data_IF_689434887263
#
_entry.id   IF_689434887263
#
_cell.length_a   1.000
_cell.length_b   1.000
_cell.length_c   1.000
_cell.angle_alpha   90.00
_cell.angle_beta   90.00
_cell.angle_gamma   90.00
#
_symmetry.space_group_name_H-M   'P 1'
#
loop_
_entity.id
_entity.type
_entity.pdbx_description
1 polymer ?
#
# COMPACT_ATOMS: atom_id res chain seq x y z
N UNK A 1 40.64 6.86 -26.21
CA UNK A 1 39.28 6.63 -27.08
C UNK A 1 38.59 7.88 -25.86
N UNK A 2 37.58 8.95 -25.87
CA UNK A 2 37.21 9.70 -25.10
C UNK A 2 35.91 9.04 -24.93
N UNK A 3 36.12 9.15 -23.35
CA UNK A 3 34.87 7.80 -22.45
C UNK A 3 33.99 8.77 -21.93
N UNK A 4 33.66 10.02 -22.25
CA UNK A 4 32.74 11.18 -21.79
C UNK A 4 31.22 10.16 -23.33
N UNK A 5 31.61 10.42 -24.59
CA UNK A 5 31.28 9.61 -25.33
C UNK A 5 30.16 8.49 -25.26
N UNK A 6 30.96 7.65 -24.35
CA UNK A 6 30.24 5.96 -24.14
C UNK A 6 29.86 6.18 -23.46
N UNK A 7 29.53 6.94 -21.73
CA UNK A 7 28.63 7.41 -20.78
C UNK A 7 27.26 8.14 -21.50
N UNK A 8 27.45 8.65 -22.26
CA UNK A 8 26.35 9.64 -23.14
C UNK A 8 25.59 8.85 -23.88
N UNK A 9 26.33 7.56 -24.21
CA UNK A 9 25.50 6.59 -25.25
C UNK A 9 24.67 5.72 -24.09
N UNK A 10 25.50 5.30 -23.24
CA UNK A 10 24.75 4.11 -22.35
C UNK A 10 23.96 4.82 -21.22
N UNK A 11 24.00 6.34 -21.17
CA UNK A 11 22.64 7.44 -20.66
C UNK A 11 21.21 7.40 -21.47
N UNK A 12 21.67 7.17 -22.83
CA UNK A 12 20.71 7.36 -24.20
C UNK A 12 19.91 6.13 -23.86
N UNK A 13 21.06 4.75 -23.98
CA UNK A 13 19.84 3.91 -24.22
C UNK A 13 19.27 3.32 -22.76
N UNK A 14 19.82 3.70 -21.71
CA UNK A 14 18.87 3.26 -20.26
C UNK A 14 17.87 4.09 -20.68
N UNK A 15 18.12 5.20 -20.79
CA UNK A 15 16.66 6.48 -21.45
C UNK A 15 15.10 5.67 -22.31
N UNK A 16 16.09 5.36 -23.09
CA UNK A 16 14.87 4.40 -23.81
C UNK A 16 14.53 3.08 -23.54
N UNK A 17 15.28 2.27 -23.17
CA UNK A 17 15.06 1.38 -22.08
C UNK A 17 13.66 1.08 -21.10
N UNK A 18 13.92 2.40 -20.39
CA UNK A 18 13.19 3.31 -19.29
C UNK A 18 11.71 3.32 -20.18
N UNK A 19 11.79 4.48 -20.88
CA UNK A 19 10.73 4.35 -22.06
C UNK A 19 9.91 3.40 -22.38
N UNK A 20 10.52 2.37 -22.82
CA UNK A 20 10.22 1.45 -23.85
C UNK A 20 9.44 0.74 -22.42
N UNK A 21 9.95 0.24 -21.83
CA UNK A 21 8.98 -0.25 -20.19
C UNK A 21 8.21 0.24 -19.48
N UNK A 22 7.95 2.14 -19.35
CA UNK A 22 7.41 2.72 -18.58
C UNK A 22 5.79 2.31 -20.46
N UNK A 23 6.23 2.25 -21.41
CA UNK A 23 5.19 2.32 -22.68
C UNK A 23 4.36 1.19 -22.41
N UNK A 24 5.67 -0.04 -22.12
CA UNK A 24 5.15 -1.04 -22.33
C UNK A 24 3.94 -1.41 -20.72
N UNK A 25 4.32 -0.86 -19.66
CA UNK A 25 3.30 -0.67 -18.62
C UNK A 25 2.31 0.07 -18.75
N UNK A 26 1.99 1.56 -20.00
CA UNK A 26 0.82 2.03 -20.08
C UNK A 26 0.00 1.51 -20.57
N UNK A 27 0.55 0.57 -21.72
CA UNK A 27 0.23 -0.22 -22.75
C UNK A 27 -0.68 -1.63 -21.43
N UNK A 28 -0.25 -1.76 -20.55
CA UNK A 28 -0.39 -3.34 -19.69
C UNK A 28 -1.90 -2.92 -19.49
N UNK A 29 -2.86 -3.89 -19.23
CA UNK A 29 -4.00 -3.73 -18.45
C UNK A 29 -4.59 -3.80 -17.13
N UNK A 30 -2.93 -3.24 -16.57
CA UNK A 30 -3.38 -2.37 -15.12
C UNK A 30 -2.98 -0.67 -15.05
N UNK A 31 -3.52 -0.38 -13.89
CA UNK A 31 -2.90 1.56 -14.08
C UNK A 31 -3.00 1.40 -12.67
N UNK A 32 -1.75 2.23 -11.56
CA UNK A 32 -1.29 2.77 -10.37
C UNK A 32 -2.17 4.40 -10.67
N UNK A 33 -3.05 4.37 -9.74
CA UNK A 33 -4.28 5.64 -9.64
C UNK A 33 -3.40 6.83 -8.84
N UNK A 34 -2.93 6.06 -7.99
CA UNK A 34 -2.53 7.43 -6.50
C UNK A 34 -2.07 6.35 -5.15
N UNK A 35 -1.81 7.32 -4.52
CA UNK A 35 -1.43 6.83 -3.13
C UNK A 35 -2.55 6.89 -2.46
N UNK A 36 -3.51 5.46 -1.71
CA UNK A 36 -4.83 5.76 -1.41
C UNK A 36 -4.77 5.75 0.10
N UNK A 37 -3.55 4.88 0.78
CA UNK A 37 -3.60 5.34 2.31
C UNK A 37 -1.66 4.89 2.93
N UNK A 38 -1.57 5.70 3.73
CA UNK A 38 -0.78 5.40 4.52
C UNK A 38 -0.63 4.71 6.28
N UNK A 39 -0.26 4.17 6.64
CA UNK A 39 -0.89 3.24 7.73
C UNK A 39 0.10 3.03 9.06
N UNK A 40 -0.12 3.67 10.25
CA UNK A 40 1.21 3.74 11.30
C UNK A 40 0.34 2.95 11.94
N UNK A 41 0.93 1.50 12.26
CA UNK A 41 0.18 0.73 13.71
C UNK A 41 1.01 1.30 14.78
N UNK A 42 -0.34 0.99 15.99
CA UNK A 42 -0.11 1.84 17.23
C UNK A 42 -0.56 0.96 18.07
N UNK A 43 -0.46 1.01 19.31
CA UNK A 43 -1.10 0.76 20.07
C UNK A 43 -2.74 0.69 20.49
N UNK A 44 -2.95 1.93 20.71
CA UNK A 44 -3.83 2.43 21.40
C UNK A 44 -4.42 3.85 20.23
N UNK A 45 -5.27 3.39 19.10
CA UNK A 45 -5.81 4.39 18.38
C UNK A 45 -6.41 5.30 18.90
N UNK A 46 -6.69 5.56 20.01
CA UNK A 46 -7.57 6.78 20.59
C UNK A 46 -6.01 7.58 21.54
N UNK A 47 -5.11 7.02 21.98
CA UNK A 47 -3.89 8.21 22.02
C UNK A 47 -3.42 8.79 21.21
N UNK A 48 -3.16 7.59 19.69
CA UNK A 48 -2.51 8.04 19.02
C UNK A 48 -3.06 9.44 17.94
N UNK A 49 -4.54 8.78 17.66
CA UNK A 49 -5.63 9.92 17.03
C UNK A 49 -5.42 11.41 18.36
N UNK A 50 -5.99 11.41 19.21
CA UNK A 50 -5.39 12.37 19.65
C UNK A 50 -4.49 13.04 20.08
N UNK A 51 -3.16 13.06 20.05
CA UNK A 51 -1.93 13.65 19.37
C UNK A 51 -1.49 13.86 18.24
N UNK A 52 -2.75 13.25 17.04
CA UNK A 52 -2.14 13.46 15.92
C UNK A 52 -3.54 15.00 15.85
N UNK A 53 -4.76 15.12 15.99
CA UNK A 53 -5.44 15.64 16.49
C UNK A 53 -5.30 17.19 17.36
N UNK A 54 -4.60 17.10 17.59
CA UNK A 54 -4.02 17.87 19.23
C UNK A 54 -2.97 18.70 18.39
N UNK A 55 -1.85 18.05 17.91
CA UNK A 55 -0.33 18.69 17.86
C UNK A 55 -0.77 18.83 16.07
N UNK A 56 -1.31 18.45 15.09
CA UNK A 56 -1.54 18.85 13.67
C UNK A 56 -2.28 18.72 13.01
N UNK A 57 -3.66 18.96 14.14
CA UNK A 57 -5.21 19.23 13.69
C UNK A 57 -5.77 18.42 12.30
N UNK A 58 -5.16 16.80 12.70
CA UNK A 58 -5.99 16.27 11.78
C UNK A 58 -6.94 15.65 12.68
N UNK A 59 -8.26 15.69 11.40
CA UNK A 59 -9.64 15.38 12.16
C UNK A 59 -10.01 13.82 11.95
N UNK A 60 -9.93 12.74 12.82
CA UNK A 60 -10.36 11.30 12.27
C UNK A 60 -11.83 11.29 12.75
N UNK A 61 -12.46 11.22 11.03
CA UNK A 61 -13.96 10.85 11.57
C UNK A 61 -14.37 9.63 10.74
N UNK A 62 -13.22 9.00 10.25
CA UNK A 62 -14.31 7.46 10.15
C UNK A 62 -13.27 6.40 10.92
N UNK A 63 -13.88 4.87 11.72
CA UNK A 63 -13.37 4.32 12.51
C UNK A 63 -14.34 2.93 12.13
N UNK A 64 -13.73 1.40 11.82
CA UNK A 64 -14.40 0.30 11.90
C UNK A 64 -13.33 -0.40 12.08
N UNK A 65 -13.72 -1.81 12.48
CA UNK A 65 -12.89 -2.94 12.95
C UNK A 65 -13.06 -3.98 12.05
N UNK A 66 -11.71 -4.34 11.27
CA UNK A 66 -11.42 -5.49 10.72
C UNK A 66 -11.45 -7.14 11.48
N UNK A 67 -12.36 -7.44 11.60
CA UNK A 67 -12.60 -8.71 12.28
C UNK A 67 -11.43 -9.95 12.41
N UNK A 68 -11.70 -9.91 11.19
CA UNK A 68 -10.70 -11.33 10.83
C UNK A 68 -9.47 -11.32 10.24
N UNK A 69 -8.75 -9.71 10.40
CA UNK A 69 -7.51 -9.26 11.00
C UNK A 69 -7.16 -9.13 12.21
N UNK A 70 -8.27 -8.95 13.01
CA UNK A 70 -8.21 -8.32 14.42
C UNK A 70 -7.66 -7.28 14.78
N UNK A 71 -8.25 -6.27 13.93
CA UNK A 71 -7.52 -4.82 13.95
C UNK A 71 -8.79 -4.09 13.92
N UNK A 72 -8.44 -2.87 14.81
CA UNK A 72 -9.45 -1.43 14.80
C UNK A 72 -8.79 -0.29 14.54
N UNK A 73 -9.57 -0.04 13.29
CA UNK A 73 -8.74 1.06 12.43
C UNK A 73 -9.63 2.27 12.72
N UNK A 74 -8.34 3.85 13.32
CA UNK A 74 -9.55 5.31 12.71
C UNK A 74 -8.81 5.71 11.41
N UNK A 75 -9.51 6.51 10.84
CA UNK A 75 -8.98 7.22 9.61
C UNK A 75 -9.36 8.58 9.39
N UNK A 76 -8.74 9.63 8.78
CA UNK A 76 -8.79 10.66 8.54
C UNK A 76 -8.42 10.80 6.60
N UNK A 77 -9.14 10.91 6.29
CA UNK A 77 -8.74 11.74 4.80
C UNK A 77 -8.51 12.68 4.71
N UNK A 78 -6.72 13.24 3.86
CA UNK A 78 -5.78 13.93 3.60
C UNK A 78 -5.98 14.28 1.96
N UNK A 79 -6.62 14.96 1.19
CA UNK A 79 -7.19 15.79 0.45
C UNK A 79 -7.58 13.89 -0.39
N UNK A 80 -6.48 13.40 -1.20
CA UNK A 80 -6.99 11.61 -1.82
C UNK A 80 -6.39 10.41 -1.16
N UNK A 81 -6.07 11.19 -0.52
CA UNK A 81 -4.88 9.69 0.72
C UNK A 81 -5.56 9.44 2.01
N UNK A 82 -6.08 8.80 2.73
CA UNK A 82 -6.05 7.68 4.02
C UNK A 82 -5.25 8.07 4.66
N UNK A 83 -5.00 9.00 5.65
CA UNK A 83 -3.90 8.73 6.63
C UNK A 83 -4.81 7.97 8.14
N UNK A 84 -4.28 6.39 7.83
CA UNK A 84 -4.75 5.56 9.15
C UNK A 84 -3.48 5.59 10.44
N UNK A 85 -5.02 5.03 11.28
CA UNK A 85 -4.20 4.28 12.84
C UNK A 85 -4.40 3.02 12.64
N UNK A 86 -3.47 2.47 12.76
CA UNK A 86 -4.31 1.02 12.86
C UNK A 86 -3.83 -0.07 14.40
N UNK A 87 -4.77 -0.11 15.41
CA UNK A 87 -4.37 -0.75 16.60
C UNK A 87 -5.01 -2.74 16.39
N UNK A 88 -3.76 -2.92 16.90
CA UNK A 88 -4.28 -4.73 16.86
C UNK A 88 -5.62 -4.81 18.04
N UNK A 89 -6.27 -5.57 18.10
CA UNK A 89 -7.50 -5.88 18.59
C UNK A 89 -7.50 -7.52 19.42
N UNK A 90 -6.37 -8.25 18.79
CA UNK A 90 -5.63 -9.79 19.32
C UNK A 90 -4.39 -9.72 19.30
N UNK A 91 -4.20 -10.65 19.89
CA UNK A 91 -2.66 -10.96 20.21
C UNK A 91 -1.82 -11.93 18.52
N UNK A 92 -3.17 -12.75 17.93
CA UNK A 92 -2.89 -13.00 16.81
C UNK A 92 -2.88 -12.32 15.46
N UNK A 93 -2.96 -11.05 15.67
CA UNK A 93 -3.20 -9.62 14.63
C UNK A 93 -1.39 -10.04 13.91
N UNK A 94 -1.20 -9.26 12.72
CA UNK A 94 -0.34 -9.52 12.09
C UNK A 94 0.44 -7.91 12.69
N UNK A 95 -0.53 -7.38 12.88
CA UNK A 95 -0.14 -6.00 12.88
C UNK A 95 0.22 -5.54 14.87
N UNK A 96 -0.43 -6.55 15.72
CA UNK A 96 0.35 -6.79 16.91
C UNK A 96 1.66 -7.28 16.96
N UNK A 97 2.16 -8.48 16.01
CA UNK A 97 3.14 -9.26 16.25
C UNK A 97 4.27 -8.15 15.36
N UNK A 98 3.35 -7.69 14.21
CA UNK A 98 4.14 -6.05 14.17
C UNK A 98 4.82 -5.47 15.23
N UNK A 99 4.64 -5.04 15.84
CA UNK A 99 4.40 -4.07 17.26
C UNK A 99 5.31 -4.79 17.77
N UNK A 100 5.16 -5.82 18.59
CA UNK A 100 6.15 -6.51 19.28
C UNK A 100 7.43 -6.40 19.29
N UNK A 101 7.17 -6.66 17.22
CA UNK A 101 9.08 -6.76 16.66
C UNK A 101 9.31 -5.37 16.31
N UNK A 102 9.08 -4.50 15.57
CA UNK A 102 9.58 -3.35 15.30
C UNK A 102 8.85 -2.47 16.21
N UNK A 103 8.44 -2.07 17.60
CA UNK A 103 7.61 -0.85 17.58
C UNK A 103 6.41 -0.27 17.15
N UNK A 104 5.86 0.56 17.66
CA UNK A 104 4.73 1.70 16.26
C UNK A 104 5.50 2.49 15.93
N UNK A 105 5.07 2.26 14.53
CA UNK A 105 5.40 3.09 13.92
C UNK A 105 4.47 2.78 12.24
N UNK A 106 5.25 3.42 11.08
CA UNK A 106 4.86 3.39 9.81
C UNK A 106 4.69 1.74 9.54
N UNK A 107 3.16 1.25 9.28
CA UNK A 107 3.23 -0.07 8.76
C UNK A 107 3.13 -0.36 7.29
N UNK A 108 2.32 0.06 6.76
CA UNK A 108 2.62 -0.04 5.18
C UNK A 108 2.20 1.59 4.54
N UNK A 109 2.40 1.39 2.93
CA UNK A 109 1.87 2.44 1.93
C UNK A 109 1.05 1.59 1.07
N UNK A 110 0.02 2.08 0.70
CA UNK A 110 -1.72 1.41 -0.31
C UNK A 110 -1.66 2.00 -1.62
N UNK A 111 -1.17 1.65 -2.89
CA UNK A 111 -1.77 2.41 -3.75
C UNK A 111 -2.95 1.69 -4.46
N UNK A 112 -4.30 2.70 -4.71
CA UNK A 112 -5.30 2.38 -5.69
C UNK A 112 -4.80 1.84 -7.07
N UNK A 113 -5.14 0.91 -7.36
CA UNK A 113 -5.03 0.53 -8.81
C UNK A 113 -6.42 -0.16 -9.53
N UNK A 114 -6.56 -0.17 -10.59
CA UNK A 114 -7.44 -0.60 -12.10
C UNK A 114 -6.21 -1.51 -12.38
N UNK A 115 -7.34 -3.02 -12.31
CA UNK A 115 -6.39 -4.15 -13.14
C UNK A 115 -5.49 -5.26 -11.84
N UNK A 116 -6.40 -4.69 -11.11
CA UNK A 116 -5.51 -5.87 -10.08
C UNK A 116 -5.14 -6.87 -10.17
N UNK A 117 -5.73 -8.12 -10.85
CA UNK A 117 -5.19 -9.06 -11.01
C UNK A 117 -4.16 -9.05 -12.56
N UNK A 118 -4.25 -8.11 -13.46
CA UNK A 118 -3.23 -8.40 -13.95
C UNK A 118 -1.89 -7.67 -13.33
N UNK A 119 -2.12 -6.81 -12.75
CA UNK A 119 -0.50 -6.57 -11.55
C UNK A 119 -0.31 -7.54 -10.59
N UNK A 120 -1.19 -8.29 -10.59
CA UNK A 120 -0.70 -9.52 -9.68
C UNK A 120 0.38 -10.52 -10.66
N UNK A 121 -0.90 -10.88 -11.95
CA UNK A 121 0.25 -11.54 -12.99
C UNK A 121 1.36 -11.14 -12.94
N UNK A 122 1.65 -9.99 -13.38
CA UNK A 122 3.04 -9.14 -13.83
C UNK A 122 3.88 -9.04 -12.36
N UNK A 123 3.70 -8.85 -11.34
CA UNK A 123 4.23 -9.16 -9.83
C UNK A 123 4.85 -10.91 -10.24
N UNK A 124 3.89 -12.05 -10.38
CA UNK A 124 4.05 -13.14 -10.53
C UNK A 124 5.25 -13.69 -11.46
N UNK A 125 5.14 -13.38 -12.94
CA UNK A 125 5.79 -13.10 -14.29
C UNK A 125 7.84 -12.79 -13.79
N UNK A 126 7.27 -11.17 -12.69
CA UNK A 126 8.43 -10.98 -12.13
C UNK A 126 9.45 -11.94 -11.14
N UNK A 127 8.87 -12.31 -10.65
CA UNK A 127 9.23 -13.35 -9.19
C UNK A 127 9.23 -12.48 -8.24
N UNK A 128 8.04 -11.68 -8.17
CA UNK A 128 7.75 -10.56 -7.09
C UNK A 128 6.97 -11.58 -5.98
N UNK A 129 7.69 -11.37 -4.42
CA UNK A 129 6.89 -12.43 -3.51
C UNK A 129 5.45 -11.65 -3.16
N UNK A 130 4.30 -11.73 -3.51
CA UNK A 130 3.27 -11.08 -2.88
C UNK A 130 2.58 -11.89 -1.74
N UNK A 131 2.15 -11.30 -0.68
CA UNK A 131 0.82 -11.38 0.06
C UNK A 131 -0.31 -11.30 0.76
N UNK A 132 -1.28 -11.61 1.06
CA UNK A 132 -1.48 -13.56 0.66
C UNK A 132 -1.32 -14.19 -0.87
N UNK A 133 -1.32 -15.66 -0.77
CA UNK A 133 -1.34 -15.43 -2.32
C UNK A 133 -1.89 -15.50 -3.40
N UNK A 134 -3.10 -15.08 -2.64
CA UNK A 134 -4.60 -14.43 -3.46
C UNK A 134 -5.18 -13.24 -3.05
N UNK A 135 -5.49 -12.26 -3.86
CA UNK A 135 -5.83 -10.87 -3.09
C UNK A 135 -6.80 -11.31 -2.43
N UNK A 136 -7.49 -10.59 -1.31
CA UNK A 136 -8.16 -10.92 -0.09
C UNK A 136 -9.36 -9.79 -0.31
N UNK A 137 -10.62 -10.46 -0.84
CA UNK A 137 -11.85 -9.55 -1.12
C UNK A 137 -12.75 -9.37 0.30
N UNK A 138 -13.43 -8.33 0.47
CA UNK A 138 -13.57 -7.62 1.67
C UNK A 138 -14.93 -6.82 1.19
N UNK A 139 -16.26 -6.75 2.33
CA UNK A 139 -16.79 -5.20 1.61
C UNK A 139 -15.88 -4.03 1.86
N UNK A 140 -15.98 -3.20 1.00
CA UNK A 140 -16.15 -1.95 0.72
C UNK A 140 -16.17 -0.98 2.20
N UNK A 141 -14.77 -0.26 3.29
CA UNK A 141 -15.43 -0.08 4.39
C UNK A 141 -15.75 1.41 4.46
N UNK A 142 -15.60 2.26 3.57
CA UNK A 142 -16.45 3.64 3.50
C UNK A 142 -17.88 3.83 2.34
N UNK A 143 -18.40 2.67 2.00
CA UNK A 143 -19.24 2.78 1.31
C UNK A 143 -19.83 0.90 0.68
N UNK A 144 -20.81 1.65 -0.26
CA UNK A 144 -20.82 0.37 -1.49
C UNK A 144 -20.25 -0.37 -1.77
N UNK A 145 -20.13 -1.75 -2.40
CA UNK A 145 -19.48 -2.58 -3.42
C UNK A 145 -18.57 -3.15 -2.21
N UNK A 146 -17.57 -3.50 -3.13
CA UNK A 146 -16.92 -4.65 -2.11
C UNK A 146 -14.95 -3.74 -2.82
N UNK A 147 -13.94 -3.95 -2.16
CA UNK A 147 -12.42 -3.97 -2.02
C UNK A 147 -11.73 -5.49 -2.17
N UNK A 148 -10.55 -5.25 -3.27
CA UNK A 148 -9.66 -6.24 -3.01
C UNK A 148 -8.66 -5.46 -2.94
N UNK A 149 -8.06 -6.32 -1.98
CA UNK A 149 -5.89 -5.95 -1.94
C UNK A 149 -5.01 -7.10 -1.78
N UNK A 150 -3.94 -6.62 -1.89
CA UNK A 150 -2.81 -8.05 -2.19
C UNK A 150 -1.41 -7.04 -1.76
N UNK A 151 -0.60 -7.96 -0.91
CA UNK A 151 0.74 -6.97 -1.00
C UNK A 151 1.94 -7.68 -1.49
N UNK A 152 2.89 -6.46 -1.73
CA UNK A 152 4.28 -7.12 -2.12
C UNK A 152 5.07 -7.17 -0.75
N UNK A 153 6.08 -8.29 -0.29
CA UNK A 153 6.78 -8.80 0.52
C UNK A 153 8.11 -7.64 0.23
N UNK A 154 7.78 -7.56 2.04
CA UNK A 154 8.75 -5.93 2.54
C UNK A 154 10.61 -6.73 1.87
N UNK A 155 10.37 -8.02 1.79
CA UNK A 155 11.91 -8.26 1.10
C UNK A 155 12.04 -8.61 -0.27
N UNK A 156 11.16 -8.03 -0.99
CA UNK A 156 11.40 -7.20 -2.45
C UNK A 156 11.12 -6.10 -3.10
N UNK A 157 10.62 -5.25 -1.86
CA UNK A 157 10.30 -3.91 -2.50
C UNK A 157 11.16 -3.06 -0.83
N UNK A 158 12.34 -3.52 -1.01
CA UNK A 158 13.25 -2.09 -0.15
C UNK A 158 12.86 -2.15 1.24
N UNK A 159 12.38 -3.16 1.66
CA UNK A 159 12.00 -3.49 3.53
C UNK A 159 10.89 -2.50 3.71
N UNK A 160 9.74 -2.20 2.67
CA UNK A 160 8.44 -1.62 2.34
C UNK A 160 7.30 -2.70 2.49
N UNK A 161 6.27 -2.60 3.01
CA UNK A 161 5.30 -3.52 2.93
C UNK A 161 4.54 -2.61 1.95
N UNK A 162 3.90 -3.19 0.77
CA UNK A 162 3.49 -1.86 -0.12
C UNK A 162 2.23 -3.20 -0.62
N UNK A 163 0.81 -2.13 -0.08
CA UNK A 163 -0.58 -2.50 -0.65
C UNK A 163 -0.78 -2.20 -1.48
N UNK A 164 -1.75 -3.48 -2.86
CA UNK A 164 -2.45 -2.43 -3.79
C UNK A 164 -4.11 -2.59 -3.73
N UNK A 165 -4.76 -1.58 -3.81
CA UNK A 165 -6.38 -1.92 -3.36
C UNK A 165 -7.22 -2.04 -5.01
N UNK A 166 -7.94 -2.42 -5.02
CA UNK A 166 -9.04 -2.06 -6.27
C UNK A 166 -10.32 -2.04 -5.58
N UNK A 167 -11.23 -0.85 -5.80
CA UNK A 167 -12.54 -0.60 -5.81
C UNK A 167 -13.52 -1.41 -6.61
N UNK A 168 -14.55 -2.05 -6.64
CA UNK A 168 -15.40 -2.51 -7.48
C UNK A 168 -16.83 -2.30 -6.77
N UNK A 169 -18.30 -1.91 -7.82
CA UNK A 169 -19.47 -2.35 -7.76
C UNK A 169 -20.37 -3.22 -7.24
N UNK A 170 -19.48 -4.06 -8.05
CA UNK A 170 -19.75 -5.67 -8.08
C UNK A 170 -19.66 -6.87 -6.66
#
# INVERSE_FOLDING_TARGET
MDLSHINQVYYIISQIFIALHLFYIMMSDYRIIGLEEVVIAVKDVSKAGKFFSEVLGINFNYSWILEHEGIKILSSKLDDTQFQLMEPISEESTVYKFIMKRGEGIHHIAFRVEGLENLINRLRDLGIRIIPDKPVKIRNPHGEGWLKYIFIHPKDAYGTLIEFIEYSDE
#
